data_IF_337269130313
#
_entry.id   IF_337269130313
#
_cell.length_a   1.000
_cell.length_b   1.000
_cell.length_c   1.000
_cell.angle_alpha   90.00
_cell.angle_beta   90.00
_cell.angle_gamma   90.00
#
_symmetry.space_group_name_H-M   'P 1'
#
loop_
_entity.id
_entity.type
_entity.pdbx_description
1 polymer ?
#
# COMPACT_ATOMS: atom_id res chain seq x y z
N UNK A 1 15.41 21.79 -69.21
CA UNK A 1 15.64 22.08 -67.83
C UNK A 1 14.22 21.18 -66.49
N UNK A 2 14.32 19.81 -66.42
CA UNK A 2 14.11 18.80 -65.99
C UNK A 2 13.72 19.44 -64.18
N UNK A 3 12.89 20.28 -63.57
CA UNK A 3 13.04 20.15 -62.30
C UNK A 3 12.20 18.88 -61.62
N UNK A 4 13.58 18.10 -60.53
CA UNK A 4 13.54 17.20 -59.73
C UNK A 4 12.72 17.59 -58.76
N UNK A 5 11.37 17.79 -58.63
CA UNK A 5 10.40 17.58 -57.45
C UNK A 5 11.00 16.48 -56.40
N UNK A 6 11.85 16.51 -55.65
CA UNK A 6 12.37 16.28 -54.40
C UNK A 6 10.99 15.58 -53.56
N UNK A 7 10.36 14.62 -53.38
CA UNK A 7 9.24 14.47 -52.21
C UNK A 7 10.08 14.38 -50.81
N UNK A 8 10.12 15.31 -50.65
CA UNK A 8 10.29 15.67 -48.69
C UNK A 8 9.28 14.69 -48.28
N UNK A 9 9.81 13.56 -47.51
CA UNK A 9 9.42 12.37 -46.77
C UNK A 9 9.42 12.78 -45.29
N UNK A 10 8.80 14.10 -45.01
CA UNK A 10 8.49 14.12 -43.74
C UNK A 10 8.15 13.10 -42.59
N UNK A 11 8.61 12.50 -42.46
CA UNK A 11 8.55 11.12 -41.33
C UNK A 11 8.38 12.35 -40.11
N UNK A 12 7.19 12.63 -39.97
CA UNK A 12 6.41 13.18 -38.60
C UNK A 12 6.48 11.58 -37.94
N UNK A 13 8.02 11.61 -37.28
CA UNK A 13 7.44 10.83 -36.19
C UNK A 13 6.69 11.43 -34.69
N UNK A 14 5.62 11.31 -34.91
CA UNK A 14 4.51 11.57 -33.92
C UNK A 14 5.06 10.39 -32.99
N UNK A 15 6.30 10.24 -31.98
CA UNK A 15 5.96 9.64 -31.05
C UNK A 15 4.82 10.31 -29.98
N UNK A 16 3.68 9.74 -30.11
CA UNK A 16 3.16 9.38 -29.27
C UNK A 16 3.97 8.76 -27.92
N UNK A 17 4.69 9.11 -27.19
CA UNK A 17 5.30 8.56 -25.90
C UNK A 17 4.11 8.48 -25.19
N UNK A 18 3.00 7.45 -25.62
CA UNK A 18 2.51 6.07 -24.73
C UNK A 18 3.56 5.57 -23.68
N UNK A 19 3.56 6.27 -22.41
CA UNK A 19 4.20 5.74 -21.30
C UNK A 19 3.71 4.61 -21.40
N UNK A 20 5.12 3.58 -22.02
CA UNK A 20 4.96 2.20 -21.70
C UNK A 20 5.49 1.86 -20.03
N UNK A 21 4.28 2.06 -19.34
CA UNK A 21 4.14 1.47 -17.85
C UNK A 21 5.26 0.05 -18.28
N UNK A 22 6.34 -0.30 -18.05
CA UNK A 22 7.05 -1.55 -17.93
C UNK A 22 6.75 -2.69 -16.61
N UNK A 23 5.98 -3.48 -17.00
CA UNK A 23 6.02 -4.54 -16.01
C UNK A 23 6.70 -5.85 -15.71
N UNK A 24 7.69 -6.21 -16.84
CA UNK A 24 8.79 -6.79 -16.60
C UNK A 24 9.51 -6.29 -15.83
N UNK A 25 9.66 -6.57 -14.18
CA UNK A 25 10.64 -6.57 -13.56
C UNK A 25 11.57 -7.68 -12.64
N UNK A 26 11.31 -8.75 -13.50
CA UNK A 26 12.10 -10.05 -12.56
C UNK A 26 13.31 -9.56 -13.89
N UNK A 27 13.19 -9.58 -15.01
CA UNK A 27 14.54 -9.76 -15.81
C UNK A 27 15.20 -8.45 -16.08
N UNK A 28 15.26 -7.42 -15.30
CA UNK A 28 15.17 -5.98 -15.23
C UNK A 28 16.06 -5.77 -13.85
N UNK A 29 16.97 -5.20 -13.83
CA UNK A 29 17.82 -4.56 -12.51
C UNK A 29 17.34 -2.99 -12.37
N UNK A 30 17.90 -2.51 -11.06
CA UNK A 30 17.79 -0.86 -10.96
C UNK A 30 18.33 -0.14 -12.48
N UNK A 31 19.20 -0.74 -12.48
CA UNK A 31 19.99 0.25 -13.50
C UNK A 31 19.39 0.44 -15.17
N UNK A 32 18.72 -0.87 -15.55
CA UNK A 32 17.68 -1.20 -16.58
C UNK A 32 16.50 0.95 -16.73
N UNK A 33 15.98 0.32 -15.66
CA UNK A 33 14.82 1.58 -15.19
C UNK A 33 15.35 2.80 -15.28
N UNK A 34 16.35 3.09 -14.15
CA UNK A 34 17.30 4.35 -14.26
C UNK A 34 17.47 4.56 -16.18
N UNK A 35 18.06 4.23 -16.71
CA UNK A 35 18.59 4.31 -18.02
C UNK A 35 16.78 4.46 -18.77
N UNK A 36 15.79 4.05 -18.65
CA UNK A 36 14.47 3.99 -19.12
C UNK A 36 14.11 5.68 -18.82
N UNK A 37 14.02 5.32 -17.85
CA UNK A 37 13.75 6.92 -16.81
C UNK A 37 14.59 8.04 -17.61
N UNK A 38 16.37 8.18 -17.91
CA UNK A 38 16.12 9.03 -18.48
C UNK A 38 16.58 9.53 -19.88
N UNK A 39 15.75 8.42 -20.84
CA UNK A 39 15.75 8.24 -21.71
C UNK A 39 14.26 8.83 -22.10
N UNK A 40 13.60 9.12 -21.50
CA UNK A 40 12.49 9.63 -21.57
C UNK A 40 12.80 11.07 -21.24
N UNK A 41 13.34 11.25 -20.13
CA UNK A 41 13.53 13.09 -20.00
C UNK A 41 13.57 13.17 -18.16
N UNK A 42 12.81 12.31 -17.54
CA UNK A 42 12.32 12.10 -16.12
C UNK A 42 13.73 12.78 -15.57
N UNK A 43 13.75 13.44 -14.41
CA UNK A 43 14.55 14.05 -13.63
C UNK A 43 14.46 13.22 -12.32
N UNK A 44 15.96 13.52 -11.64
CA UNK A 44 15.69 12.73 -10.31
C UNK A 44 15.03 13.56 -9.10
N UNK A 45 13.86 13.39 -8.16
CA UNK A 45 13.11 13.69 -7.62
C UNK A 45 13.84 13.55 -6.28
N UNK A 46 14.25 14.06 -4.96
CA UNK A 46 14.73 14.03 -4.18
C UNK A 46 13.68 14.26 -2.98
N UNK A 47 13.68 12.80 -2.50
CA UNK A 47 12.84 12.63 -1.43
C UNK A 47 12.99 13.13 -0.26
N UNK A 48 11.84 13.72 0.24
CA UNK A 48 11.70 14.56 1.31
C UNK A 48 11.59 13.93 2.92
N UNK A 49 11.33 12.32 2.74
CA UNK A 49 10.51 11.16 3.69
C UNK A 49 11.15 9.92 3.28
N UNK A 50 11.58 9.09 4.45
CA UNK A 50 12.06 8.11 4.01
C UNK A 50 10.98 7.00 4.04
N UNK A 51 10.85 6.06 3.25
CA UNK A 51 9.65 4.65 3.02
C UNK A 51 9.67 3.95 4.33
N UNK A 52 8.83 3.04 4.63
CA UNK A 52 9.12 2.00 5.48
C UNK A 52 8.90 0.48 4.44
N UNK A 53 10.29 -0.02 4.52
CA UNK A 53 10.69 -1.34 3.52
C UNK A 53 10.94 -2.31 4.05
N UNK A 54 11.29 -3.47 4.21
CA UNK A 54 12.11 -5.01 4.99
C UNK A 54 13.14 -4.61 4.36
N UNK A 55 13.95 -5.38 5.75
CA UNK A 55 14.94 -4.54 6.21
C UNK A 55 16.46 -5.07 5.04
N UNK A 56 16.21 -5.63 4.02
CA UNK A 56 16.65 -6.03 2.87
C UNK A 56 16.43 -5.37 1.52
N UNK A 57 15.52 -3.93 1.54
CA UNK A 57 14.78 -3.37 0.37
C UNK A 57 15.55 -1.54 1.13
N UNK A 58 16.56 -1.78 -0.29
CA UNK A 58 16.67 0.26 -0.13
C UNK A 58 15.76 1.13 -0.20
N UNK A 59 15.83 2.48 0.32
CA UNK A 59 14.75 3.41 -0.20
C UNK A 59 14.77 3.56 -1.69
N UNK A 60 13.46 3.66 -1.96
CA UNK A 60 13.73 4.01 -3.62
C UNK A 60 14.77 5.12 -4.62
N UNK A 61 14.27 4.78 -5.20
CA UNK A 61 15.15 5.91 -6.12
C UNK A 61 13.88 6.19 -6.70
N UNK A 62 13.69 7.97 -7.04
CA UNK A 62 12.33 8.91 -7.20
C UNK A 62 12.90 9.68 -8.24
N UNK A 63 12.12 8.89 -9.88
CA UNK A 63 11.86 10.03 -10.89
C UNK A 63 10.77 10.92 -10.87
N UNK A 64 11.06 12.32 -11.86
CA UNK A 64 9.49 12.90 -11.74
C UNK A 64 9.89 13.05 -13.36
N UNK A 65 8.38 12.85 -13.78
CA UNK A 65 8.12 13.10 -15.66
C UNK A 65 7.08 14.11 -15.68
N UNK A 66 7.09 15.34 -16.22
CA UNK A 66 6.56 16.42 -16.37
C UNK A 66 5.15 15.53 -17.02
N UNK A 67 4.10 16.19 -16.68
CA UNK A 67 2.47 15.38 -17.33
C UNK A 67 1.60 17.01 -17.91
N UNK A 68 1.13 16.79 -18.97
CA UNK A 68 -0.35 17.49 -18.93
C UNK A 68 -1.75 17.71 -18.69
N UNK A 69 -1.84 18.20 -17.66
CA UNK A 69 -3.30 17.79 -17.68
C UNK A 69 -3.84 17.02 -16.17
N UNK A 70 -2.56 16.27 -15.36
CA UNK A 70 -2.27 15.53 -14.65
C UNK A 70 -0.77 16.01 -13.67
N UNK A 71 -0.95 15.51 -12.59
CA UNK A 71 0.04 15.54 -11.81
C UNK A 71 1.39 14.95 -12.23
N UNK A 72 2.77 15.58 -11.95
CA UNK A 72 3.53 14.89 -12.56
C UNK A 72 3.87 13.57 -12.19
N UNK A 73 4.13 12.52 -12.89
CA UNK A 73 4.33 11.11 -12.63
C UNK A 73 5.30 11.20 -11.71
N UNK A 74 5.03 10.85 -10.48
CA UNK A 74 6.47 10.22 -9.48
C UNK A 74 7.18 8.42 -9.86
N UNK A 75 7.72 8.46 -10.56
CA UNK A 75 8.45 6.72 -10.17
C UNK A 75 9.00 6.53 -9.52
N UNK A 76 9.02 5.31 -8.33
CA UNK A 76 9.56 5.21 -7.20
C UNK A 76 10.06 3.22 -7.03
N UNK A 77 11.18 3.17 -7.42
CA UNK A 77 11.98 2.19 -7.82
C UNK A 77 12.50 1.72 -6.11
N UNK A 78 12.16 0.54 -5.91
CA UNK A 78 12.36 0.15 -4.59
C UNK A 78 12.58 -1.69 -5.08
N UNK A 79 14.45 -1.87 -4.59
CA UNK A 79 15.24 -2.35 -4.90
C UNK A 79 16.03 -3.18 -3.71
N UNK A 80 16.30 -4.69 -3.87
CA UNK A 80 16.98 -5.24 -2.85
C UNK A 80 18.43 -4.67 -2.70
N UNK A 81 18.94 -4.42 -1.48
CA UNK A 81 20.12 -4.00 -1.62
C UNK A 81 21.50 -4.83 -1.90
N UNK A 82 21.19 -6.17 -1.85
CA UNK A 82 21.95 -7.22 -2.36
C UNK A 82 22.48 -7.32 -4.09
N UNK A 83 21.64 -7.73 -4.51
CA UNK A 83 21.71 -7.75 -6.22
C UNK A 83 20.91 -6.52 -6.86
N UNK A 84 20.42 -5.17 -6.71
CA UNK A 84 19.80 -4.14 -7.07
C UNK A 84 18.60 -4.75 -7.80
N UNK A 85 18.22 -6.18 -7.99
CA UNK A 85 16.86 -6.63 -8.52
C UNK A 85 15.57 -5.72 -7.75
N UNK A 86 15.00 -5.65 -8.55
CA UNK A 86 13.43 -4.71 -8.08
C UNK A 86 12.56 -5.40 -7.46
N UNK A 87 11.95 -5.02 -6.49
CA UNK A 87 11.48 -5.53 -5.05
C UNK A 87 10.22 -5.04 -5.48
N UNK A 88 9.46 -3.99 -5.96
CA UNK A 88 8.40 -2.78 -6.53
C UNK A 88 8.52 -2.46 -6.79
N UNK A 89 7.83 -1.38 -7.83
CA UNK A 89 7.60 -0.16 -8.58
C UNK A 89 6.50 0.34 -8.33
N UNK A 90 6.63 1.39 -7.64
CA UNK A 90 5.10 2.55 -7.73
C UNK A 90 4.83 3.99 -8.39
N UNK A 91 4.50 3.51 -9.33
CA UNK A 91 3.67 4.93 -10.31
C UNK A 91 2.64 5.63 -9.85
N UNK A 92 3.32 7.11 -9.45
CA UNK A 92 1.64 7.38 -8.83
C UNK A 92 1.27 8.84 -9.36
N UNK A 93 0.37 9.49 -9.39
CA UNK A 93 -0.28 10.21 -10.11
C UNK A 93 -1.01 11.31 -8.83
N UNK A 94 -0.62 11.71 -8.17
CA UNK A 94 -0.84 12.90 -6.69
C UNK A 94 -0.77 14.46 -6.67
N UNK A 95 -1.20 14.83 -6.41
CA UNK A 95 -0.85 16.46 -6.02
C UNK A 95 -0.49 17.20 -5.03
N UNK A 96 -0.64 16.52 -3.88
CA UNK A 96 0.21 15.99 -2.57
C UNK A 96 0.94 15.90 -2.42
N UNK A 97 1.99 15.34 -3.46
CA UNK A 97 3.75 15.80 -3.69
C UNK A 97 4.28 16.99 -4.11
N UNK A 98 3.36 17.80 -4.54
CA UNK A 98 3.69 18.93 -5.26
C UNK A 98 3.13 19.96 -4.66
N UNK A 99 2.17 20.12 -3.88
CA UNK A 99 1.70 21.33 -3.06
C UNK A 99 1.45 20.60 -1.63
N UNK A 100 0.87 22.07 -0.88
CA UNK A 100 0.66 21.56 0.86
C UNK A 100 -0.89 21.12 0.83
N UNK A 101 -1.29 19.86 1.55
CA UNK A 101 -2.74 19.43 1.02
C UNK A 101 -3.19 20.65 1.82
N UNK A 102 -3.42 21.93 2.03
CA UNK A 102 -3.80 23.08 2.85
C UNK A 102 -4.62 23.49 1.44
N UNK A 103 -3.54 23.41 0.14
CA UNK A 103 -3.76 23.91 -1.07
C UNK A 103 -4.76 23.26 -1.94
N UNK A 104 -4.86 22.18 -1.65
CA UNK A 104 -5.83 21.10 -2.27
C UNK A 104 -7.33 21.76 -2.55
N UNK A 105 -7.35 22.14 -3.65
CA UNK A 105 -9.07 22.63 -3.96
C UNK A 105 -10.01 21.64 -4.43
N UNK A 106 -11.19 21.74 -4.43
CA UNK A 106 -12.47 20.70 -5.39
C UNK A 106 -11.84 20.68 -6.52
N UNK A 107 -12.14 19.86 -7.61
CA UNK A 107 -12.38 19.88 -8.91
C UNK A 107 -13.69 19.79 -9.58
N UNK A 108 -14.00 20.62 -10.25
CA UNK A 108 -14.91 20.09 -11.44
C UNK A 108 -14.55 18.83 -11.73
N UNK A 109 -16.05 18.38 -13.19
CA UNK A 109 -15.54 16.89 -13.67
C UNK A 109 -14.48 17.08 -14.94
N UNK A 110 -15.01 18.36 -15.45
CA UNK A 110 -13.51 17.97 -16.62
C UNK A 110 -12.03 18.59 -16.27
N UNK A 111 -11.97 18.74 -14.75
CA UNK A 111 -10.67 18.78 -14.08
C UNK A 111 -10.53 17.44 -13.61
N UNK A 112 -11.36 16.21 -13.31
CA UNK A 112 -11.14 15.62 -12.98
C UNK A 112 -10.79 13.47 -14.21
N UNK A 113 -11.69 14.43 -15.04
CA UNK A 113 -11.78 13.39 -16.07
C UNK A 113 -10.19 13.06 -17.19
N UNK A 114 -9.10 14.06 -16.66
CA UNK A 114 -7.99 13.23 -17.17
C UNK A 114 -7.54 12.20 -16.15
N UNK A 115 -7.93 12.05 -14.40
CA UNK A 115 -7.38 10.93 -13.88
C UNK A 115 -8.29 9.92 -14.46
N UNK A 116 -9.67 10.00 -14.87
CA UNK A 116 -10.33 8.33 -14.75
C UNK A 116 -9.90 8.53 -16.35
N UNK A 117 -9.60 9.33 -17.45
CA UNK A 117 -9.31 8.42 -18.89
C UNK A 117 -7.57 7.92 -18.63
N UNK A 118 -6.91 8.64 -17.53
CA UNK A 118 -5.68 7.65 -17.38
C UNK A 118 -5.70 6.79 -16.91
N UNK A 119 -6.54 6.06 -15.72
CA UNK A 119 -6.80 5.25 -15.11
C UNK A 119 -7.27 4.00 -16.40
N UNK A 120 -8.25 4.23 -16.84
CA UNK A 120 -8.90 3.68 -17.84
C UNK A 120 -8.07 3.18 -19.22
N UNK A 121 -6.98 4.23 -20.02
CA UNK A 121 -6.20 3.57 -20.69
C UNK A 121 -5.21 2.96 -19.64
N UNK A 122 -4.84 2.91 -18.54
CA UNK A 122 -3.77 1.75 -17.89
C UNK A 122 -4.12 0.59 -17.67
N UNK A 123 -5.81 0.44 -16.94
CA UNK A 123 -6.66 -0.70 -17.18
C UNK A 123 -6.53 -1.57 -18.34
N UNK A 124 -6.73 -0.66 -19.80
CA UNK A 124 -7.18 -1.78 -20.38
C UNK A 124 -5.92 -2.31 -21.17
N UNK A 125 -4.73 -0.93 -21.03
CA UNK A 125 -3.30 -1.59 -21.72
C UNK A 125 -3.09 -2.81 -20.62
N UNK A 126 -3.24 -2.96 -19.56
CA UNK A 126 -3.01 -4.44 -18.63
C UNK A 126 -4.14 -5.35 -19.29
N UNK A 127 -5.34 -5.12 -19.26
CA UNK A 127 -6.12 -6.11 -19.49
C UNK A 127 -6.04 -6.86 -20.33
N UNK A 128 -5.78 -5.89 -21.41
CA UNK A 128 -5.14 -6.27 -23.27
C UNK A 128 -3.78 -7.66 -22.94
N UNK A 129 -2.73 -6.99 -22.04
CA UNK A 129 -1.60 -7.90 -21.78
C UNK A 129 -1.84 -9.27 -21.03
N UNK A 130 -3.04 -8.92 -19.83
CA UNK A 130 -3.21 -9.89 -18.68
C UNK A 130 -4.19 -10.66 -18.35
N UNK A 131 -5.25 -9.68 -19.32
CA UNK A 131 -6.75 -10.52 -19.09
C UNK A 131 -7.58 -9.85 -17.93
N UNK A 132 -8.33 -10.83 -17.27
CA UNK A 132 -9.40 -9.75 -16.85
C UNK A 132 -8.66 -9.36 -15.39
N UNK A 133 -8.55 -8.72 -14.46
CA UNK A 133 -8.54 -8.02 -13.19
C UNK A 133 -9.27 -8.97 -12.05
N UNK A 134 -8.63 -8.87 -10.44
CA UNK A 134 -10.22 -8.92 -9.59
C UNK A 134 -10.10 -7.53 -9.49
N UNK A 135 -11.64 -6.80 -9.64
CA UNK A 135 -12.07 -5.62 -9.18
C UNK A 135 -12.82 -5.61 -7.91
N UNK A 136 -12.14 -4.30 -7.16
CA UNK A 136 -13.14 -4.02 -5.73
C UNK A 136 -13.46 -2.10 -6.07
N UNK A 137 -14.56 -1.78 -5.93
CA UNK A 137 -15.01 -0.54 -6.03
C UNK A 137 -15.82 -0.33 -7.23
N UNK A 138 -15.36 1.10 -7.70
CA UNK A 138 -16.07 1.78 -9.10
C UNK A 138 -16.30 3.18 -9.04
N UNK A 139 -15.57 3.55 -9.81
CA UNK A 139 -15.88 5.25 -10.37
C UNK A 139 -17.24 5.78 -10.52
N UNK A 140 -18.39 4.98 -10.01
CA UNK A 140 -19.79 5.42 -10.69
C UNK A 140 -20.02 6.78 -11.59
N UNK A 141 -21.58 7.78 -11.71
CA UNK A 141 -21.46 8.39 -12.28
C UNK A 141 -21.20 9.78 -11.89
N UNK A 142 -21.24 10.52 -12.74
CA UNK A 142 -20.44 12.14 -12.67
C UNK A 142 -20.93 12.58 -11.72
N UNK A 143 -22.31 12.74 -11.48
CA UNK A 143 -23.01 13.36 -9.65
C UNK A 143 -22.09 12.43 -8.54
N UNK A 144 -21.92 11.25 -8.40
CA UNK A 144 -21.09 10.82 -7.11
C UNK A 144 -19.49 11.63 -7.25
N UNK A 145 -19.03 12.05 -8.66
CA UNK A 145 -17.91 12.21 -8.43
C UNK A 145 -17.30 13.39 -7.83
N UNK A 146 -18.90 14.33 -8.01
CA UNK A 146 -19.29 15.43 -7.26
C UNK A 146 -19.25 15.85 -5.56
N UNK A 147 -20.20 15.09 -5.14
CA UNK A 147 -20.43 14.93 -3.56
C UNK A 147 -19.85 14.08 -3.11
N UNK A 148 -19.31 12.71 -3.44
CA UNK A 148 -18.49 11.59 -2.91
C UNK A 148 -17.43 11.48 -3.07
N UNK A 149 -16.25 10.31 -1.89
CA UNK A 149 -15.49 9.69 -2.65
C UNK A 149 -15.33 8.29 -2.91
N UNK A 150 -14.47 8.30 -4.28
CA UNK A 150 -14.91 7.39 -5.23
C UNK A 150 -13.56 6.66 -5.05
N UNK A 151 -13.92 5.14 -5.29
CA UNK A 151 -12.24 4.25 -5.62
C UNK A 151 -12.03 3.19 -6.08
N UNK A 152 -11.65 2.61 -7.25
CA UNK A 152 -11.75 1.82 -7.88
C UNK A 152 -10.23 1.20 -7.73
N UNK A 153 -10.04 -0.27 -7.53
CA UNK A 153 -9.08 -1.07 -7.66
C UNK A 153 -9.13 -2.18 -8.14
N UNK A 154 -7.83 -2.55 -9.47
CA UNK A 154 -7.83 -3.64 -10.16
C UNK A 154 -6.46 -4.56 -10.02
N UNK A 155 -6.97 -5.56 -9.64
CA UNK A 155 -5.68 -6.53 -9.62
C UNK A 155 -5.04 -7.69 -10.53
N UNK A 156 -4.36 -7.47 -11.00
CA UNK A 156 -4.01 -8.83 -11.99
C UNK A 156 -2.83 -9.73 -11.09
N UNK A 157 -3.21 -11.09 -10.91
CA UNK A 157 -2.52 -12.09 -10.53
C UNK A 157 -1.25 -12.25 -12.09
N UNK A 158 -0.45 -11.84 -12.71
CA UNK A 158 0.37 -12.31 -13.69
C UNK A 158 1.00 -13.74 -13.20
N UNK A 159 1.07 -13.93 -13.01
CA UNK A 159 1.90 -15.13 -12.33
C UNK A 159 1.74 -15.34 -11.15
N UNK A 160 2.76 -16.36 -10.76
CA UNK A 160 2.91 -16.98 -9.05
C UNK A 160 3.84 -16.15 -8.12
N UNK A 161 4.95 -14.75 -9.23
CA UNK A 161 5.54 -14.48 -8.31
C UNK A 161 5.53 -12.09 -8.79
N UNK A 162 4.48 -12.08 -9.66
CA UNK A 162 3.84 -10.78 -10.01
C UNK A 162 2.66 -10.54 -9.91
N UNK A 163 2.36 -9.62 -8.58
CA UNK A 163 1.77 -8.59 -9.05
C UNK A 163 1.28 -7.25 -9.64
N UNK A 164 0.08 -7.11 -10.18
CA UNK A 164 -0.09 -5.47 -10.45
C UNK A 164 -1.53 -4.79 -9.95
N UNK A 165 -1.47 -4.00 -9.19
CA UNK A 165 -2.25 -3.39 -8.55
C UNK A 165 -2.35 -1.84 -8.63
N UNK A 166 -3.72 -1.40 -9.85
CA UNK A 166 -4.11 -0.41 -10.04
C UNK A 166 -5.08 0.02 -9.31
N UNK A 167 -4.79 1.33 -9.04
CA UNK A 167 -5.61 2.20 -7.53
C UNK A 167 -5.76 3.39 -8.22
N UNK A 168 -6.82 3.84 -8.10
CA UNK A 168 -7.96 5.23 -8.13
C UNK A 168 -8.43 6.00 -7.26
N UNK A 169 -8.08 6.90 -6.32
CA UNK A 169 -8.87 7.29 -5.63
C UNK A 169 -9.58 9.29 -6.14
N UNK A 170 -10.77 9.60 -5.55
CA UNK A 170 -11.26 10.42 -6.17
C UNK A 170 -11.96 10.96 -4.65
N UNK A 171 -11.83 12.12 -4.39
CA UNK A 171 -13.16 12.89 -3.33
C UNK A 171 -12.72 14.26 -3.87
N UNK A 172 -13.78 14.82 -4.00
CA UNK A 172 -14.14 15.89 -3.56
C UNK A 172 -14.53 16.64 -2.12
N UNK A 173 -14.67 15.54 -1.29
CA UNK A 173 -15.04 15.76 0.31
C UNK A 173 -14.25 16.96 0.63
N UNK A 174 -14.92 17.48 1.76
CA UNK A 174 -13.94 18.84 2.54
C UNK A 174 -14.83 18.94 3.56
N UNK A 175 -14.43 18.68 4.50
CA UNK A 175 -15.52 18.26 5.74
C UNK A 175 -14.24 18.66 7.10
N UNK A 176 -14.67 19.41 7.63
CA UNK A 176 -13.97 20.12 9.15
C UNK A 176 -15.16 19.26 10.16
N UNK A 177 -14.33 18.38 11.59
CA UNK A 177 -15.07 18.11 12.55
C UNK A 177 -14.13 17.94 13.79
N UNK A 178 -13.94 19.75 13.95
CA UNK A 178 -13.05 20.05 15.18
C UNK A 178 -11.79 20.18 14.69
N UNK A 179 -11.02 19.60 14.84
CA UNK A 179 -9.53 19.41 14.55
C UNK A 179 -9.24 18.63 13.28
N UNK A 180 -10.27 17.55 13.03
CA UNK A 180 -9.80 16.86 11.90
C UNK A 180 -10.65 17.44 10.50
N UNK A 181 -10.11 17.18 9.53
CA UNK A 181 -10.72 18.52 8.80
C UNK A 181 -9.92 16.79 7.26
N UNK A 182 -11.45 16.66 6.48
CA UNK A 182 -11.07 15.45 5.70
C UNK A 182 -10.86 16.62 4.19
N UNK A 183 -10.03 16.44 3.65
CA UNK A 183 -9.61 17.12 2.27
C UNK A 183 -9.78 16.83 1.25
N UNK A 184 -9.89 17.62 0.10
CA UNK A 184 -10.20 16.76 -1.42
C UNK A 184 -8.74 15.86 -1.63
N UNK A 185 -8.55 14.72 -2.21
CA UNK A 185 -7.95 14.17 -3.30
C UNK A 185 -8.16 13.31 -4.55
N UNK A 186 -7.30 13.52 -5.13
CA UNK A 186 -7.17 13.10 -6.65
C UNK A 186 -5.74 12.35 -6.82
N UNK A 187 -5.72 11.06 -7.09
CA UNK A 187 -4.82 9.97 -7.27
C UNK A 187 -5.10 8.91 -8.15
N UNK A 188 -4.08 8.73 -8.58
CA UNK A 188 -3.63 7.19 -9.03
C UNK A 188 -2.15 6.47 -9.11
N UNK A 189 -2.75 5.47 -8.28
CA UNK A 189 -1.09 4.81 -8.04
C UNK A 189 -0.90 3.14 -8.75
N UNK A 190 -0.27 2.59 -9.43
CA UNK A 190 0.07 1.38 -10.12
C UNK A 190 1.38 0.88 -9.35
N UNK A 191 0.79 -0.06 -8.98
CA UNK A 191 1.97 -0.95 -8.25
C UNK A 191 2.38 -2.06 -9.36
N UNK A 192 3.80 -2.53 -9.37
CA UNK A 192 4.22 -3.72 -9.80
C UNK A 192 5.27 -4.25 -8.45
N UNK A 193 4.53 -5.24 -8.33
CA UNK A 193 5.15 -5.97 -6.92
C UNK A 193 5.66 -7.35 -7.42
N UNK A 194 6.84 -7.54 -7.10
CA UNK A 194 7.73 -9.26 -6.71
C UNK A 194 7.43 -9.91 -6.02
N UNK A 195 6.41 -10.68 -6.06
CA UNK A 195 5.95 -11.77 -5.26
C UNK A 195 6.98 -13.00 -5.01
N UNK A 196 8.12 -13.21 -5.97
CA UNK A 196 9.20 -14.65 -6.56
C UNK A 196 9.83 -14.76 -5.03
N UNK A 197 10.21 -13.22 -4.32
CA UNK A 197 11.22 -13.47 -3.16
C UNK A 197 9.99 -13.66 -2.13
N UNK A 198 8.39 -13.30 -2.21
CA UNK A 198 7.56 -13.05 -1.19
C UNK A 198 7.01 -14.62 -1.08
N UNK A 199 7.22 -15.25 -1.90
CA UNK A 199 7.42 -17.24 -1.80
C UNK A 199 8.08 -17.75 -0.84
N UNK A 200 9.17 -16.76 -0.50
CA UNK A 200 10.34 -17.17 0.74
C UNK A 200 10.31 -15.99 1.39
N UNK A 201 9.89 -14.84 1.34
CA UNK A 201 9.65 -14.03 2.21
C UNK A 201 8.45 -12.65 2.21
N UNK A 202 7.43 -13.28 2.13
CA UNK A 202 6.05 -12.30 3.08
C UNK A 202 7.09 -11.52 3.96
N UNK A 203 6.23 -9.97 4.19
CA UNK A 203 6.53 -9.24 5.70
C UNK A 203 7.22 -9.95 6.95
N UNK A 204 8.44 -10.86 6.65
CA UNK A 204 8.19 -12.08 7.30
C UNK A 204 8.66 -11.44 8.67
N UNK A 205 8.17 -10.89 9.91
CA UNK A 205 8.70 -11.11 11.24
C UNK A 205 8.82 -12.65 11.19
N UNK A 206 10.68 -12.61 11.02
CA UNK A 206 11.39 -14.20 11.00
C UNK A 206 10.67 -15.08 12.24
N UNK A 207 10.74 -16.51 11.80
CA UNK A 207 10.11 -17.52 12.73
C UNK A 207 10.35 -17.60 13.95
N UNK A 208 11.68 -17.37 14.66
CA UNK A 208 12.05 -16.84 15.59
C UNK A 208 11.14 -15.92 16.52
N UNK A 209 10.98 -14.64 15.69
CA UNK A 209 10.05 -13.21 15.97
C UNK A 209 8.77 -13.51 16.45
N UNK A 210 8.45 -14.21 15.60
CA UNK A 210 6.94 -14.75 15.05
C UNK A 210 6.94 -15.82 17.14
N UNK A 211 7.58 -16.60 16.91
CA UNK A 211 7.60 -17.40 17.91
C UNK A 211 7.66 -16.77 19.13
N UNK A 212 8.56 -15.89 19.13
CA UNK A 212 8.26 -14.99 20.40
C UNK A 212 7.71 -14.32 20.53
N UNK A 213 7.15 -13.74 19.99
CA UNK A 213 5.57 -12.81 19.90
C UNK A 213 4.47 -13.50 20.42
N UNK A 214 3.95 -14.75 19.57
CA UNK A 214 3.36 -16.17 19.41
C UNK A 214 2.86 -16.15 21.03
N UNK A 215 4.46 -16.24 21.86
CA UNK A 215 4.75 -16.78 23.34
C UNK A 215 4.30 -15.60 24.17
N UNK A 216 4.39 -14.36 23.92
CA UNK A 216 4.27 -13.54 24.72
C UNK A 216 2.58 -13.14 24.70
N UNK A 217 2.21 -13.17 23.85
CA UNK A 217 0.51 -13.21 23.75
C UNK A 217 -0.25 -13.71 24.62
N UNK A 218 0.50 -15.43 24.02
CA UNK A 218 -0.05 -16.80 24.76
C UNK A 218 -0.34 -16.79 26.12
N UNK A 219 0.93 -16.17 26.58
CA UNK A 219 0.97 -15.79 28.66
C UNK A 219 0.52 -14.31 28.71
N UNK A 220 0.30 -13.30 27.81
CA UNK A 220 -0.56 -12.51 28.14
C UNK A 220 -2.01 -12.47 28.34
N UNK A 221 -2.57 -13.54 27.54
CA UNK A 221 -4.13 -14.35 27.03
C UNK A 221 -3.93 -15.06 28.78
N UNK A 222 -3.49 -15.83 29.15
CA UNK A 222 -3.20 -16.65 30.14
C UNK A 222 -3.50 -16.02 31.25
N UNK A 223 -2.48 -14.66 31.59
CA UNK A 223 -2.64 -13.61 32.62
C UNK A 223 -3.60 -13.02 32.91
N UNK A 224 -4.13 -12.59 31.62
CA UNK A 224 -5.73 -11.92 31.95
C UNK A 224 -7.14 -13.11 32.34
N UNK A 225 -6.93 -14.14 31.62
CA UNK A 225 -7.97 -14.84 31.97
C UNK A 225 -7.66 -15.40 33.28
N UNK A 226 -6.90 -15.68 34.15
CA UNK A 226 -6.82 -16.24 35.39
C UNK A 226 -6.36 -14.96 36.47
N UNK A 227 -6.90 -13.59 36.06
CA UNK A 227 -6.72 -12.07 36.79
C UNK A 227 -5.71 -11.79 37.03
N UNK A 228 -4.60 -12.18 36.71
CA UNK A 228 -3.22 -12.01 37.04
C UNK A 228 -2.84 -10.52 36.90
N UNK A 229 -3.12 -9.69 37.00
CA UNK A 229 -3.50 -8.41 35.74
C UNK A 229 -2.25 -7.61 35.98
N UNK A 230 -1.38 -7.87 37.48
CA UNK A 230 0.34 -7.22 37.96
C UNK A 230 1.42 -7.63 36.76
N UNK A 231 1.08 -9.37 36.68
CA UNK A 231 1.92 -9.85 35.82
C UNK A 231 1.69 -9.70 34.09
N UNK A 232 0.24 -9.40 34.28
CA UNK A 232 -0.27 -9.02 32.51
C UNK A 232 0.49 -7.88 32.17
N UNK A 233 0.50 -6.80 32.81
CA UNK A 233 0.79 -5.54 32.68
C UNK A 233 2.64 -5.60 32.32
N UNK A 234 3.04 -6.49 32.74
CA UNK A 234 4.39 -6.63 32.62
C UNK A 234 4.42 -7.36 30.44
N UNK A 235 3.58 -7.41 29.85
CA UNK A 235 3.83 -7.67 28.74
C UNK A 235 3.30 -6.59 27.65
N UNK A 236 2.56 -5.28 28.72
CA UNK A 236 1.85 -4.47 27.62
C UNK A 236 3.48 -3.04 27.65
N UNK A 237 3.04 -2.47 26.43
CA UNK A 237 4.77 -1.29 26.35
C UNK A 237 4.71 -0.58 27.38
N UNK A 238 5.47 -0.40 27.93
CA UNK A 238 5.68 0.75 28.82
C UNK A 238 4.96 2.28 28.77
N UNK A 239 4.42 2.67 27.94
CA UNK A 239 4.16 3.97 27.66
C UNK A 239 2.40 3.98 27.96
N UNK A 240 2.02 2.42 28.15
CA UNK A 240 0.85 2.32 28.33
C UNK A 240 0.54 1.73 29.73
N UNK A 241 1.52 0.99 30.22
CA UNK A 241 1.31 0.47 31.77
C UNK A 241 0.30 1.05 32.89
N UNK A 242 0.30 2.71 32.76
CA UNK A 242 -0.30 3.57 33.99
C UNK A 242 -2.02 3.62 33.31
N UNK A 243 -2.05 3.32 32.10
CA UNK A 243 -3.51 3.70 31.51
C UNK A 243 -4.30 2.13 31.32
N UNK A 244 -4.11 1.28 31.55
CA UNK A 244 -4.54 0.04 30.89
C UNK A 244 -4.86 -0.12 32.57
N UNK A 245 -6.40 -0.17 32.65
CA UNK A 245 -7.13 -0.41 34.35
C UNK A 245 -7.07 -2.27 34.38
N UNK A 246 -7.56 -2.66 35.21
CA UNK A 246 -7.92 -4.06 35.47
C UNK A 246 -9.30 -4.38 34.84
N UNK A 247 -10.38 -3.43 34.96
CA UNK A 247 -11.50 -3.52 34.37
C UNK A 247 -11.30 -3.92 32.72
N UNK A 248 -10.30 -3.01 32.26
CA UNK A 248 -10.14 -3.25 30.91
C UNK A 248 -9.41 -4.51 30.63
N UNK A 249 -8.70 -4.66 31.07
CA UNK A 249 -7.95 -6.55 31.16
C UNK A 249 -9.64 -7.36 31.28
N UNK A 250 -10.22 -7.47 32.17
CA UNK A 250 -11.01 -8.22 32.49
C UNK A 250 -11.76 -8.35 31.06
N UNK A 251 -12.28 -7.20 30.66
CA UNK A 251 -13.18 -7.10 29.61
C UNK A 251 -12.50 -7.53 28.14
N UNK A 252 -11.38 -7.24 28.11
CA UNK A 252 -10.19 -7.93 26.62
C UNK A 252 -10.50 -9.96 27.33
N UNK A 253 -10.67 -10.12 28.59
CA UNK A 253 -10.60 -11.80 28.14
C UNK A 253 -11.54 -11.96 28.26
N UNK A 254 -13.07 -11.40 28.34
CA UNK A 254 -13.83 -11.81 28.52
C UNK A 254 -14.38 -12.07 27.32
N UNK A 255 -14.20 -11.20 25.67
CA UNK A 255 -14.41 -10.80 24.56
C UNK A 255 -13.70 -11.74 23.46
N UNK A 256 -12.35 -12.71 24.45
CA UNK A 256 -11.58 -13.73 23.95
C UNK A 256 -12.38 -14.86 24.13
N UNK A 257 -12.74 -15.99 23.25
CA UNK A 257 -13.00 -17.20 23.69
C UNK A 257 -12.12 -18.07 24.43
N UNK A 258 -12.65 -19.28 25.00
CA UNK A 258 -11.59 -20.07 25.49
C UNK A 258 -11.74 -21.25 24.64
N UNK A 259 -10.63 -21.11 23.39
CA UNK A 259 -10.77 -21.83 22.66
C UNK A 259 -9.21 -21.87 21.81
N UNK A 260 -8.68 -22.38 21.28
CA UNK A 260 -7.59 -22.92 20.55
C UNK A 260 -7.42 -21.60 19.74
N UNK A 261 -6.20 -20.88 19.51
CA UNK A 261 -6.21 -19.81 18.65
C UNK A 261 -5.24 -20.08 17.93
N UNK A 262 -5.29 -19.60 16.50
CA UNK A 262 -3.90 -20.25 15.35
C UNK A 262 -3.47 -18.55 14.83
N UNK A 263 -1.68 -18.62 14.53
CA UNK A 263 -1.71 -17.58 13.35
C UNK A 263 -2.26 -17.39 12.23
N UNK A 264 -3.31 -16.86 11.97
CA UNK A 264 -3.59 -16.57 10.40
C UNK A 264 -2.96 -15.56 9.62
N UNK A 265 -2.62 -14.09 10.04
CA UNK A 265 -1.87 -13.41 9.28
C UNK A 265 -1.16 -12.81 10.31
N UNK A 266 0.36 -12.61 9.62
CA UNK A 266 1.30 -11.67 10.26
C UNK A 266 2.02 -10.49 9.73
N UNK A 267 2.43 -9.50 10.40
CA UNK A 267 2.96 -8.55 9.33
C UNK A 267 3.48 -7.22 9.92
N UNK A 268 4.72 -6.77 9.70
CA UNK A 268 5.39 -5.75 10.04
C UNK A 268 5.09 -4.00 9.29
N UNK A 269 4.95 -3.19 10.56
CA UNK A 269 4.51 -1.99 10.15
C UNK A 269 5.57 -0.89 10.61
N UNK A 270 6.09 0.35 10.17
CA UNK A 270 6.47 1.18 10.84
C UNK A 270 5.38 2.17 11.40
N UNK A 271 5.30 3.11 12.27
CA UNK A 271 4.66 4.43 12.39
C UNK A 271 5.17 5.74 11.67
N UNK A 272 4.33 6.76 11.54
CA UNK A 272 5.34 7.94 11.33
C UNK A 272 6.21 8.51 11.68
N UNK A 273 6.58 7.86 12.79
CA UNK A 273 7.89 8.33 13.56
C UNK A 273 9.39 7.11 13.90
N UNK A 274 8.98 6.69 12.54
CA UNK A 274 9.86 5.51 12.36
C UNK A 274 9.92 4.08 12.99
N UNK A 275 9.27 3.96 14.43
CA UNK A 275 9.22 2.89 15.00
C UNK A 275 8.54 1.79 14.22
N UNK A 276 9.21 0.74 14.74
CA UNK A 276 8.14 -1.06 14.13
C UNK A 276 7.28 -1.19 15.15
N UNK A 277 6.17 -1.52 14.29
CA UNK A 277 5.23 -2.39 15.21
C UNK A 277 4.86 -3.76 14.28
N UNK A 278 4.86 -4.82 15.10
CA UNK A 278 4.49 -6.16 14.62
C UNK A 278 2.46 -6.39 14.67
N UNK A 279 2.13 -6.87 13.64
CA UNK A 279 0.85 -7.00 13.91
C UNK A 279 0.73 -8.78 13.66
N UNK A 280 0.11 -9.55 14.25
CA UNK A 280 -0.59 -10.45 14.17
C UNK A 280 -1.91 -11.04 14.49
N UNK A 281 -2.84 -11.36 13.46
CA UNK A 281 -4.13 -11.60 13.43
C UNK A 281 -4.00 -13.23 13.96
N UNK A 282 -4.84 -13.35 14.89
CA UNK A 282 -5.22 -14.88 15.23
C UNK A 282 -6.75 -15.01 14.49
N UNK A 283 -7.12 -16.66 14.08
CA UNK A 283 -8.57 -17.02 13.91
C UNK A 283 -8.42 -18.25 15.18
N UNK A 284 -9.83 -18.49 15.27
CA UNK A 284 -10.08 -19.77 16.57
C UNK A 284 -9.55 -21.05 15.62
N UNK A 285 -9.08 -22.33 15.88
CA UNK A 285 -9.03 -23.44 14.85
C UNK A 285 -10.53 -24.07 14.81
N UNK A 286 -11.23 -24.01 15.35
CA UNK A 286 -13.06 -24.48 14.99
C UNK A 286 -13.65 -23.53 13.99
N UNK A 287 -12.72 -22.10 13.58
CA UNK A 287 -13.51 -21.49 12.41
C UNK A 287 -12.63 -21.78 10.71
N UNK A 288 -13.16 -22.78 10.21
CA UNK A 288 -12.91 -23.73 9.39
C UNK A 288 -13.00 -22.66 7.66
N UNK A 289 -13.62 -21.52 7.56
CA UNK A 289 -13.74 -20.35 6.27
C UNK A 289 -12.63 -19.73 6.06
N UNK A 290 -12.57 -19.42 4.92
CA UNK A 290 -11.63 -19.35 4.00
C UNK A 290 -11.24 -17.36 4.57
N UNK A 291 -12.46 -16.79 5.01
CA UNK A 291 -12.81 -15.70 5.77
C UNK A 291 -13.09 -15.95 6.95
N UNK A 292 -12.20 -15.69 8.08
CA UNK A 292 -12.34 -16.04 9.44
C UNK A 292 -13.43 -14.79 10.22
N UNK A 293 -14.63 -15.51 10.57
CA UNK A 293 -16.02 -14.72 11.38
C UNK A 293 -15.56 -13.52 12.29
N UNK A 294 -14.51 -14.32 13.35
CA UNK A 294 -13.71 -13.39 14.21
C UNK A 294 -12.07 -13.37 14.43
N UNK A 295 -11.60 -12.57 14.77
CA UNK A 295 -10.33 -12.42 14.66
C UNK A 295 -9.33 -11.52 15.32
N UNK A 296 -8.79 -12.09 15.94
CA UNK A 296 -7.95 -11.39 17.18
C UNK A 296 -6.72 -10.48 16.72
N UNK A 297 -6.64 -9.09 16.52
CA UNK A 297 -5.58 -8.44 15.93
C UNK A 297 -4.48 -8.17 17.51
N UNK A 298 -3.43 -8.26 17.59
CA UNK A 298 -2.54 -8.12 18.33
C UNK A 298 -1.65 -7.46 17.90
N UNK A 299 -1.15 -6.11 18.35
CA UNK A 299 -0.04 -5.07 17.92
C UNK A 299 1.43 -5.04 19.06
N UNK A 300 2.03 -5.04 18.39
CA UNK A 300 3.50 -5.12 19.80
C UNK A 300 4.48 -4.19 18.97
N UNK A 301 5.26 -3.94 19.69
CA UNK A 301 6.42 -3.06 19.59
C UNK A 301 7.76 -3.71 19.11
N UNK A 302 8.73 -2.84 18.87
CA UNK A 302 9.89 -3.45 18.81
C UNK A 302 10.49 -4.41 19.49
N UNK A 303 10.32 -3.74 21.40
CA UNK A 303 10.98 -4.82 22.12
C UNK A 303 9.52 -5.83 22.53
N UNK A 304 9.24 -6.22 21.68
CA UNK A 304 8.00 -7.41 21.44
C UNK A 304 7.03 -6.84 22.94
N UNK A 305 6.48 -6.07 23.34
CA UNK A 305 5.54 -5.41 23.80
C UNK A 305 4.41 -5.18 23.01
N UNK A 306 2.75 -5.75 23.84
CA UNK A 306 1.40 -5.38 23.38
C UNK A 306 1.50 -4.23 23.28
N UNK A 307 0.88 -3.38 22.15
CA UNK A 307 0.39 -1.70 22.27
C UNK A 307 -0.84 -1.90 22.35
N UNK A 308 -1.92 -3.23 21.97
CA UNK A 308 -3.38 -3.31 21.42
C UNK A 308 -3.55 -4.56 21.08
N UNK A 309 -4.68 -4.97 21.50
CA UNK A 309 -5.58 -6.05 21.79
C UNK A 309 -6.73 -5.79 20.94
N UNK A 310 -7.37 -6.40 20.03
CA UNK A 310 -8.74 -6.43 19.70
C UNK A 310 -9.83 -7.45 18.92
N UNK A 311 -10.29 -7.79 19.77
CA UNK A 311 -11.70 -8.70 19.34
C UNK A 311 -12.28 -8.32 18.27
N UNK A 312 -12.59 -9.11 17.03
CA UNK A 312 -13.43 -8.41 15.83
C UNK A 312 -13.96 -9.29 15.52
N UNK A 313 -15.40 -9.17 15.57
CA UNK A 313 -16.29 -10.11 14.56
C UNK A 313 -16.39 -9.40 12.94
N UNK A 314 -16.11 -9.79 12.43
CA UNK A 314 -16.50 -9.76 10.64
C UNK A 314 -18.28 -10.01 10.53
N UNK A 315 -19.12 -8.86 10.47
CA UNK A 315 -20.40 -8.47 9.97
C UNK A 315 -20.57 -9.22 9.03
N UNK A 316 -21.61 -10.00 8.71
CA UNK A 316 -22.32 -10.33 7.54
C UNK A 316 -22.63 -9.43 6.98
#
# INVERSE_FOLDING_TARGET
>A
MTKFILPLLLLTFTSAFSQNVLVDIHHNKLDYFIKLETQQGAELFPQKSNYVSAEDIAQPIVYRLKQNNLPDLLSYYFFYKKDSSISYILYEWDESNFMDGSQIAKKSYEEIKPYIDKYQLLFDKLSIIYGKPESEGGLGDSIKLATESVSERDVWHVNDSTEIDLQIGLSNKSDRHGAISTKPSFKIRLYIQNNSKEKNNESNISNEKLTSLDKTFHRFLSDIKHQKFESAQTFIADTLQSKITNQQLSALANSIRDTTIEIFISSLRLSQDGKSFYIIQYRYADDNKSAPQQVINVIFDSKNKILGVRSVNRSR
#
